data_IF_700020286972
#
_entry.id   IF_700020286972
#
_cell.length_a   1.000
_cell.length_b   1.000
_cell.length_c   1.000
_cell.angle_alpha   90.00
_cell.angle_beta   90.00
_cell.angle_gamma   90.00
#
_symmetry.space_group_name_H-M   'P 1'
#
loop_
_entity.id
_entity.type
_entity.pdbx_description
1 polymer ?
#
# COMPACT_ATOMS: atom_id res chain seq x y z
N UNK A 1 -7.81 -9.11 9.13
CA UNK A 1 -6.95 -10.38 9.25
C UNK A 1 -6.28 -11.33 8.44
N UNK A 2 -6.35 -11.32 7.18
CA UNK A 2 -5.92 -12.11 6.11
C UNK A 2 -4.51 -11.38 5.88
N UNK A 3 -3.57 -10.70 6.28
CA UNK A 3 -2.50 -10.37 5.66
C UNK A 3 -1.80 -11.50 6.54
N UNK A 4 -1.40 -11.68 7.49
CA UNK A 4 -0.39 -12.87 7.24
C UNK A 4 -0.32 -14.00 6.54
N UNK A 5 -1.95 -14.66 6.68
CA UNK A 5 -2.35 -15.40 5.20
C UNK A 5 -1.67 -15.29 3.76
N UNK A 6 -2.40 -13.82 3.54
CA UNK A 6 -1.97 -13.66 2.29
C UNK A 6 -0.43 -13.50 1.93
N UNK A 7 0.37 -13.32 3.38
CA UNK A 7 2.18 -12.92 2.79
C UNK A 7 1.77 -14.01 2.70
N UNK A 8 1.96 -15.83 3.79
CA UNK A 8 2.49 -16.30 3.88
C UNK A 8 2.02 -17.36 2.28
N UNK A 9 1.17 -17.17 1.60
CA UNK A 9 0.44 -17.20 0.19
C UNK A 9 1.83 -17.11 -0.78
N UNK A 10 2.01 -15.57 -0.90
CA UNK A 10 2.83 -15.58 -1.89
C UNK A 10 4.19 -15.75 -1.69
N UNK A 11 4.64 -16.05 -0.06
CA UNK A 11 5.90 -16.17 -0.26
C UNK A 11 6.34 -18.20 -0.46
N UNK A 12 7.16 -18.36 0.56
CA UNK A 12 7.68 -19.68 0.41
C UNK A 12 6.88 -21.08 1.39
N UNK A 13 6.94 -21.88 0.09
CA UNK A 13 6.40 -23.20 0.82
C UNK A 13 7.40 -23.55 1.93
N UNK A 14 6.32 -23.81 3.74
CA UNK A 14 7.07 -24.04 4.32
C UNK A 14 8.00 -25.35 4.38
N UNK A 15 7.42 -26.35 3.77
CA UNK A 15 8.70 -27.38 3.78
C UNK A 15 9.31 -27.81 2.37
N UNK A 16 9.00 -27.08 1.34
CA UNK A 16 10.25 -27.23 0.23
C UNK A 16 10.72 -25.62 0.52
N UNK A 17 10.36 -24.94 0.82
CA UNK A 17 11.29 -23.34 0.84
C UNK A 17 10.99 -22.75 -0.90
N UNK A 18 10.57 -23.34 -1.90
CA UNK A 18 9.88 -22.62 -3.11
C UNK A 18 8.80 -22.04 -2.91
N UNK A 19 8.85 -21.30 -3.71
CA UNK A 19 8.14 -20.32 -4.48
C UNK A 19 6.80 -21.76 -4.95
N UNK A 20 5.17 -21.53 -4.68
CA UNK A 20 4.09 -22.00 -4.57
C UNK A 20 3.07 -21.90 -5.57
N UNK A 21 2.69 -22.07 -6.93
CA UNK A 21 1.63 -21.34 -7.52
C UNK A 21 0.17 -21.87 -6.45
N UNK A 22 0.21 -23.25 -6.31
CA UNK A 22 -1.25 -23.76 -5.74
C UNK A 22 -1.16 -23.00 -4.52
N UNK A 23 -0.15 -22.73 -3.48
CA UNK A 23 -0.71 -21.71 -2.36
C UNK A 23 -0.67 -20.38 -2.76
N UNK A 24 -0.42 -19.47 -4.07
CA UNK A 24 -0.76 -18.18 -4.35
C UNK A 24 -2.18 -18.53 -4.77
N UNK A 25 -2.68 -19.17 -5.55
CA UNK A 25 -3.55 -19.40 -6.55
C UNK A 25 -4.71 -20.09 -5.76
N UNK A 26 -4.70 -20.67 -4.72
CA UNK A 26 -5.80 -21.50 -4.07
C UNK A 26 -6.43 -20.55 -2.98
N UNK A 27 -5.18 -19.05 -2.50
CA UNK A 27 -5.57 -17.99 -1.48
C UNK A 27 -6.54 -17.20 -2.26
N UNK A 28 -5.82 -16.87 -3.36
CA UNK A 28 -6.83 -15.61 -4.70
C UNK A 28 -8.21 -16.17 -4.56
N UNK A 29 -8.29 -17.74 -5.23
CA UNK A 29 -9.47 -17.86 -5.99
C UNK A 29 -10.51 -18.46 -5.26
N UNK A 30 -10.04 -17.93 -3.27
CA UNK A 30 -11.19 -18.48 -2.58
C UNK A 30 -11.39 -17.25 -1.74
N UNK A 31 -10.74 -16.42 -2.42
CA UNK A 31 -10.79 -14.22 -1.41
C UNK A 31 -11.19 -13.73 -2.71
N UNK A 32 -12.09 -13.61 -3.36
CA UNK A 32 -12.30 -12.78 -4.62
C UNK A 32 -12.58 -11.16 -4.57
N UNK A 33 -12.60 -10.61 -3.52
CA UNK A 33 -11.92 -9.23 -3.30
C UNK A 33 -10.53 -9.21 -3.86
N UNK A 34 -9.72 -9.85 -3.70
CA UNK A 34 -8.33 -9.93 -4.43
C UNK A 34 -8.45 -9.45 -6.07
N UNK A 35 -9.24 -9.87 -6.57
CA UNK A 35 -9.63 -9.66 -8.10
C UNK A 35 -9.09 -8.46 -8.60
N UNK A 36 -9.33 -7.04 -8.17
CA UNK A 36 -8.99 -5.83 -8.32
C UNK A 36 -7.53 -5.77 -8.75
N UNK A 37 -7.00 -5.72 -7.51
CA UNK A 37 -5.43 -6.32 -7.74
C UNK A 37 -4.82 -7.04 -8.05
N UNK A 38 -5.61 -8.20 -8.33
CA UNK A 38 -4.70 -9.21 -9.00
C UNK A 38 -4.45 -9.07 -10.43
N UNK A 39 -5.78 -8.26 -10.63
CA UNK A 39 -5.77 -7.68 -12.25
C UNK A 39 -4.62 -6.66 -12.37
N UNK A 40 -4.88 -5.49 -11.82
CA UNK A 40 -3.79 -4.38 -11.46
C UNK A 40 -2.27 -5.23 -11.97
N UNK A 41 -1.76 -5.94 -10.38
CA UNK A 41 -0.69 -7.07 -10.58
C UNK A 41 -0.36 -7.76 -12.04
N UNK A 42 -1.31 -8.36 -12.60
CA UNK A 42 -0.86 -8.84 -13.90
C UNK A 42 -1.08 -8.10 -15.74
N UNK A 43 -1.80 -6.96 -15.13
CA UNK A 43 -1.29 -5.91 -16.08
C UNK A 43 0.23 -5.39 -16.81
N UNK A 44 0.24 -4.63 -17.71
CA UNK A 44 1.84 -4.22 -17.83
C UNK A 44 2.30 -3.33 -16.99
N UNK A 45 1.60 -2.49 -15.54
CA UNK A 45 1.83 -2.01 -14.63
C UNK A 45 2.54 -2.82 -13.53
N UNK A 46 2.40 -4.18 -13.64
CA UNK A 46 3.34 -5.43 -12.47
C UNK A 46 4.58 -5.22 -12.71
N UNK A 47 5.31 -4.85 -13.63
CA UNK A 47 6.51 -4.69 -13.78
C UNK A 47 6.93 -3.20 -14.52
N UNK A 48 7.06 -2.18 -13.56
CA UNK A 48 7.45 -0.60 -13.71
C UNK A 48 8.88 -0.66 -13.83
N UNK A 49 9.25 -0.10 -15.04
CA UNK A 49 10.65 0.47 -15.75
C UNK A 49 11.14 1.52 -14.61
N UNK A 50 12.06 0.21 -13.33
CA UNK A 50 12.26 0.89 -12.53
C UNK A 50 11.40 1.65 -11.25
N UNK A 51 12.05 2.57 -9.67
CA UNK A 51 11.14 2.78 -9.27
C UNK A 51 11.04 4.57 -9.60
N UNK A 52 11.33 5.51 -10.84
CA UNK A 52 11.13 6.63 -11.42
C UNK A 52 9.59 6.60 -12.21
N UNK A 53 9.79 5.82 -12.96
CA UNK A 53 8.08 5.22 -13.69
C UNK A 53 7.08 5.41 -13.26
N UNK A 54 6.95 4.94 -12.03
CA UNK A 54 5.63 4.54 -11.46
C UNK A 54 5.54 5.45 -10.66
N UNK A 55 3.22 5.17 -10.39
CA UNK A 55 2.64 6.30 -9.13
C UNK A 55 3.00 5.61 -8.14
N UNK A 56 2.73 6.57 -6.92
CA UNK A 56 3.03 6.52 -5.56
C UNK A 56 1.10 6.75 -5.36
N UNK A 57 0.85 6.09 -4.17
CA UNK A 57 -0.44 6.12 -3.69
C UNK A 57 -0.53 5.49 -2.09
N UNK A 58 -1.69 6.70 -1.22
CA UNK A 58 -1.59 6.31 0.22
C UNK A 58 -2.78 4.99 0.05
N UNK A 59 -3.64 4.56 -0.78
CA UNK A 59 -4.34 3.60 -1.41
C UNK A 59 -5.47 3.45 -0.51
N UNK A 60 -4.94 3.58 0.97
CA UNK A 60 -6.60 3.46 1.88
C UNK A 60 -6.93 4.77 1.95
N UNK A 61 -8.06 5.33 2.27
CA UNK A 61 -9.18 6.73 2.48
C UNK A 61 -8.12 6.99 4.02
N UNK A 62 -8.16 8.16 4.16
CA UNK A 62 -7.27 9.14 5.29
C UNK A 62 -8.57 9.78 5.63
N UNK A 63 -8.09 11.08 6.92
CA UNK A 63 -8.79 11.90 6.93
C UNK A 63 -8.53 13.17 6.93
N UNK A 64 -9.02 14.26 6.40
CA UNK A 64 -7.94 15.53 6.97
C UNK A 64 -8.87 16.36 7.73
N UNK A 65 -8.44 17.25 8.49
CA UNK A 65 -9.22 18.08 9.97
C UNK A 65 -8.30 19.21 9.71
N UNK A 66 -9.37 20.69 8.99
CA UNK A 66 -8.90 21.69 9.26
C UNK A 66 -9.01 22.67 10.68
N UNK A 67 -8.30 23.77 10.75
CA UNK A 67 -8.20 24.44 12.27
C UNK A 67 -10.10 24.96 12.91
N UNK A 68 -11.30 24.62 11.96
CA UNK A 68 -12.88 24.57 12.50
C UNK A 68 -12.91 23.16 13.37
N UNK A 69 -12.09 22.19 13.18
CA UNK A 69 -12.44 20.60 13.29
C UNK A 69 -13.28 19.91 12.61
N UNK A 70 -13.04 20.65 11.48
CA UNK A 70 -14.13 19.97 10.57
C UNK A 70 -13.45 19.06 9.67
N UNK A 71 -13.93 17.40 9.39
CA UNK A 71 -13.39 16.49 9.10
C UNK A 71 -13.61 16.46 7.55
N UNK A 72 -12.85 15.88 6.93
CA UNK A 72 -13.41 14.92 5.31
C UNK A 72 -12.36 13.95 5.25
N UNK A 73 -12.63 12.92 4.46
CA UNK A 73 -12.16 11.79 3.78
C UNK A 73 -11.12 11.93 2.59
N UNK A 74 -9.96 11.80 2.60
CA UNK A 74 -9.47 11.87 1.35
C UNK A 74 -8.55 10.65 1.11
N UNK A 75 -7.77 10.75 -0.30
CA UNK A 75 -7.20 9.49 -1.07
C UNK A 75 -5.60 10.50 -1.33
N UNK A 76 -4.57 10.05 -0.92
CA UNK A 76 -3.64 10.47 -1.68
C UNK A 76 -2.57 9.92 -2.75
N UNK A 77 -2.35 10.99 -3.76
CA UNK A 77 -2.02 10.26 -4.77
C UNK A 77 -0.24 10.80 -5.26
N UNK A 78 0.51 10.10 -5.72
CA UNK A 78 1.82 10.97 -6.08
C UNK A 78 1.93 10.95 -8.11
N UNK A 79 1.56 11.37 -8.37
CA UNK A 79 1.72 10.74 -9.80
C UNK A 79 3.36 10.97 -10.67
N UNK A 80 3.89 10.35 -10.98
CA UNK A 80 5.39 10.23 -11.53
C UNK A 80 5.24 11.45 -12.77
N UNK A 81 6.36 12.62 -12.71
CA UNK A 81 6.49 13.64 -13.87
C UNK A 81 7.42 12.78 -14.90
N UNK A 82 7.74 11.81 -14.88
CA UNK A 82 9.06 10.83 -15.48
C UNK A 82 8.10 10.40 -16.39
N UNK A 83 7.10 10.07 -16.76
CA UNK A 83 5.97 9.17 -17.32
C UNK A 83 5.44 7.67 -16.87
N UNK A 84 4.60 7.44 -16.82
CA UNK A 84 4.55 6.17 -16.64
C UNK A 84 5.27 5.11 -17.47
N UNK A 85 6.29 4.26 -17.54
CA UNK A 85 6.75 3.14 -18.15
C UNK A 85 7.05 1.87 -17.36
N UNK A 86 6.56 0.42 -18.29
CA UNK A 86 6.89 -0.74 -17.95
C UNK A 86 8.00 -1.04 -18.71
N UNK A 87 8.07 -2.38 -17.93
CA UNK A 87 9.45 -3.80 -18.84
C UNK A 87 7.89 -4.29 -19.39
N UNK A 88 8.29 -5.05 -20.77
CA UNK A 88 8.25 -6.47 -21.21
C UNK A 88 8.43 -7.64 -20.04
N UNK A 89 7.92 -8.86 -20.13
CA UNK A 89 8.09 -10.28 -19.28
C UNK A 89 9.15 -10.38 -19.39
N UNK A 90 10.17 -10.46 -20.81
CA UNK A 90 11.11 -11.08 -21.40
C UNK A 90 12.42 -10.29 -20.66
N UNK A 91 12.32 -8.99 -21.05
CA UNK A 91 12.94 -7.61 -20.37
C UNK A 91 13.40 -7.83 -18.84
N UNK A 92 11.93 -8.21 -18.08
CA UNK A 92 11.90 -8.48 -16.83
C UNK A 92 13.07 -9.81 -16.36
N UNK A 93 12.71 -10.53 -17.07
CA UNK A 93 13.30 -11.75 -17.28
C UNK A 93 14.46 -11.71 -17.07
N UNK A 94 15.23 -11.08 -18.05
CA UNK A 94 16.53 -10.61 -18.44
C UNK A 94 17.40 -10.29 -17.65
N UNK A 95 16.91 -9.13 -17.08
CA UNK A 95 17.15 -7.93 -16.08
C UNK A 95 16.67 -9.25 -14.62
N UNK A 96 16.60 -9.79 -14.35
CA UNK A 96 16.25 -10.40 -13.27
C UNK A 96 17.76 -11.38 -12.70
N UNK A 97 18.31 -12.04 -14.03
CA UNK A 97 19.38 -12.50 -13.65
C UNK A 97 20.53 -11.37 -14.05
N UNK A 98 21.12 -10.74 -14.41
CA UNK A 98 21.76 -9.90 -15.83
C UNK A 98 22.29 -8.94 -14.54
N UNK A 99 21.31 -8.00 -14.07
CA UNK A 99 21.06 -7.38 -13.12
C UNK A 99 20.10 -6.81 -12.15
N UNK A 100 19.77 -8.14 -11.06
CA UNK A 100 19.12 -7.93 -10.24
C UNK A 100 18.67 -6.92 -9.02
N UNK A 101 20.02 -5.93 -9.33
CA UNK A 101 19.65 -4.50 -8.21
C UNK A 101 19.34 -3.37 -9.53
N UNK A 102 19.05 -3.72 -10.48
CA UNK A 102 18.41 -3.03 -11.82
C UNK A 102 17.79 -1.63 -11.17
N UNK A 103 16.66 -1.55 -10.63
CA UNK A 103 16.07 -0.37 -9.89
C UNK A 103 16.75 0.26 -8.90
N UNK A 104 17.74 -0.37 -7.78
CA UNK A 104 18.84 0.35 -7.18
C UNK A 104 19.64 1.46 -7.98
N UNK A 105 19.81 0.36 -8.68
CA UNK A 105 20.91 1.19 -9.91
C UNK A 105 20.71 2.28 -10.90
N UNK A 106 19.20 2.26 -11.41
CA UNK A 106 18.38 3.16 -11.86
C UNK A 106 18.21 4.47 -10.74
N UNK A 107 18.03 4.47 -10.06
CA UNK A 107 17.46 5.54 -8.98
C UNK A 107 18.19 6.20 -8.79
N UNK A 108 19.87 5.16 -8.16
CA UNK A 108 21.32 6.44 -7.86
C UNK A 108 21.74 6.99 -8.82
N UNK A 109 21.99 6.22 -9.72
CA UNK A 109 22.30 6.49 -11.20
C UNK A 109 21.43 7.80 -11.57
N UNK A 110 19.81 7.91 -12.11
CA UNK A 110 19.43 8.97 -11.93
C UNK A 110 20.14 10.38 -11.06
N UNK A 111 19.83 10.21 -9.52
CA UNK A 111 20.17 11.11 -8.73
C UNK A 111 21.32 11.63 -8.91
N UNK A 112 22.67 10.80 -8.59
CA UNK A 112 23.90 11.06 -8.81
C UNK A 112 24.07 12.19 -10.65
N UNK A 113 23.55 12.09 -11.05
CA UNK A 113 23.56 12.45 -12.64
C UNK A 113 22.51 13.77 -12.58
N UNK A 114 22.20 14.49 -11.61
CA UNK A 114 21.52 15.77 -11.70
C UNK A 114 19.59 15.50 -12.11
N UNK A 115 19.68 14.10 -12.67
CA UNK A 115 18.08 13.80 -13.23
C UNK A 115 17.19 13.40 -11.66
N UNK A 116 17.07 14.58 -10.73
CA UNK A 116 16.47 14.67 -10.20
C UNK A 116 14.77 13.75 -10.23
N UNK A 117 14.79 12.74 -9.99
CA UNK A 117 12.83 11.93 -10.47
C UNK A 117 11.57 12.93 -8.98
N UNK A 118 10.57 12.95 -9.78
CA UNK A 118 9.81 13.85 -8.73
C UNK A 118 8.40 13.36 -9.27
N UNK A 119 7.55 13.36 -7.88
CA UNK A 119 6.09 13.20 -8.56
C UNK A 119 5.28 14.38 -7.89
N UNK A 120 4.20 14.59 -8.65
CA UNK A 120 3.38 15.74 -8.32
C UNK A 120 2.36 14.65 -7.37
N UNK A 121 1.98 15.80 -6.20
CA UNK A 121 1.18 15.19 -5.48
C UNK A 121 -0.25 15.70 -5.01
N UNK A 122 -1.31 15.00 -5.39
CA UNK A 122 -2.73 15.39 -5.63
C UNK A 122 -3.38 14.76 -4.35
N UNK A 123 -4.76 15.75 -3.57
CA UNK A 123 -5.64 14.76 -3.14
C UNK A 123 -6.82 14.19 -3.87
N UNK A 124 -7.34 13.40 -3.50
CA UNK A 124 -9.42 13.42 -3.61
C UNK A 124 -9.80 13.69 -2.29
N UNK A 125 -11.08 14.31 -2.18
CA UNK A 125 -11.64 14.83 -0.63
C UNK A 125 -13.18 14.18 -1.12
N UNK A 126 -13.26 13.73 0.14
CA UNK A 126 -14.65 13.14 -0.23
C UNK A 126 -15.87 13.43 1.88
N UNK A 127 -17.01 14.15 1.22
CA UNK A 127 -17.46 14.94 2.96
C UNK A 127 -17.95 13.61 3.82
N UNK A 128 -18.31 13.81 4.43
CA UNK A 128 -18.87 12.66 5.46
C UNK A 128 -20.29 12.36 4.83
N UNK A 129 -21.16 13.35 4.27
CA UNK A 129 -22.51 13.11 3.31
C UNK A 129 -22.32 12.52 2.44
N UNK A 130 -21.30 12.76 1.51
CA UNK A 130 -20.93 11.87 0.51
C UNK A 130 -20.36 10.17 0.71
N UNK A 131 -19.59 10.02 1.68
CA UNK A 131 -19.55 8.82 2.38
C UNK A 131 -20.80 7.65 2.88
N UNK A 132 -21.50 8.53 3.54
CA UNK A 132 -22.91 7.90 3.43
C UNK A 132 -23.42 7.45 2.32
N UNK A 133 -23.32 8.23 1.35
CA UNK A 133 -24.59 7.77 0.29
C UNK A 133 -23.65 7.54 -1.22
N UNK A 134 -22.08 6.56 -0.49
CA UNK A 134 -21.20 6.06 -1.79
C UNK A 134 -21.51 4.75 -2.24
N UNK A 135 -21.79 4.89 -3.38
CA UNK A 135 -22.64 3.03 -4.12
C UNK A 135 -21.49 2.05 -3.20
N UNK A 136 -20.24 2.29 -2.56
CA UNK A 136 -19.76 1.20 -2.16
C UNK A 136 -19.11 1.25 -0.40
N UNK A 137 -18.56 0.80 -0.20
CA UNK A 137 -18.03 1.23 1.50
C UNK A 137 -16.67 2.02 1.25
N UNK A 138 -16.97 3.41 1.22
CA UNK A 138 -15.26 4.56 0.86
C UNK A 138 -14.38 3.91 1.46
N UNK A 139 -13.99 3.04 2.45
CA UNK A 139 -13.46 2.48 3.17
C UNK A 139 -12.88 0.88 3.02
N UNK A 140 -13.22 0.73 1.91
CA UNK A 140 -12.73 -0.98 1.37
C UNK A 140 -11.44 -0.24 0.39
N UNK A 141 -10.51 -0.95 0.93
CA UNK A 141 -9.11 -0.76 0.46
C UNK A 141 -9.30 -1.61 -1.14
N UNK A 142 -9.95 -2.09 -1.58
CA UNK A 142 -9.76 -2.65 -3.11
C UNK A 142 -10.98 -1.89 -4.16
N UNK A 143 -11.70 -1.09 -3.02
CA UNK A 143 -11.87 0.36 -3.80
C UNK A 143 -11.42 1.44 -4.45
N UNK A 144 -11.60 1.64 -5.82
CA UNK A 144 -11.41 3.67 -6.38
C UNK A 144 -12.37 4.12 -5.98
N UNK A 145 -11.65 5.64 -5.38
CA UNK A 145 -13.08 6.43 -5.60
C UNK A 145 -12.62 7.24 -7.42
N UNK A 146 -13.97 6.97 -8.02
CA UNK A 146 -13.76 7.65 -9.78
C UNK A 146 -13.06 9.26 -9.55
N UNK A 147 -11.91 9.16 -10.46
CA UNK A 147 -11.76 10.30 -10.47
C UNK A 147 -13.26 11.42 -11.28
N UNK A 148 -13.81 11.15 -12.04
CA UNK A 148 -14.83 12.16 -12.45
C UNK A 148 -15.74 12.18 -11.66
N UNK A 149 -16.18 11.57 -10.47
CA UNK A 149 -16.71 12.10 -9.04
C UNK A 149 -15.93 12.69 -8.10
N UNK A 150 -14.79 12.37 -8.22
CA UNK A 150 -14.07 12.79 -7.33
C UNK A 150 -12.71 13.53 -7.80
N UNK A 151 -12.41 14.48 -8.09
CA UNK A 151 -11.35 14.45 -9.09
C UNK A 151 -10.34 15.29 -8.53
N UNK A 152 -9.18 14.84 -8.67
CA UNK A 152 -7.59 15.26 -8.22
C UNK A 152 -7.38 16.82 -8.17
N UNK A 153 -6.91 17.05 -6.60
CA UNK A 153 -6.69 18.48 -6.31
C UNK A 153 -4.97 18.42 -6.13
N UNK A 154 -4.35 19.11 -6.70
CA UNK A 154 -2.77 19.42 -6.65
C UNK A 154 -2.97 20.07 -4.78
N UNK A 155 -2.11 19.25 -4.48
CA UNK A 155 -0.65 19.50 -3.04
C UNK A 155 0.10 20.09 -3.09
N UNK A 156 1.23 19.73 -4.05
CA UNK A 156 2.44 19.59 -4.01
C UNK A 156 3.41 18.76 -5.47
N UNK A 157 4.54 19.08 -4.60
CA UNK A 157 5.96 17.65 -5.41
C UNK A 157 6.34 16.96 -4.37
N UNK A 158 6.54 15.69 -4.63
CA UNK A 158 8.20 15.04 -4.40
C UNK A 158 9.13 14.97 -4.74
N UNK A 159 10.19 15.20 -4.79
CA UNK A 159 11.58 15.26 -5.25
C UNK A 159 12.65 14.64 -4.90
N UNK A 160 13.42 13.90 -5.16
CA UNK A 160 14.50 12.98 -4.93
C UNK A 160 15.73 13.11 -5.09
N UNK A 161 16.27 14.19 -4.19
CA UNK A 161 17.45 14.32 -5.31
C UNK A 161 19.06 14.62 -4.05
N UNK A 162 18.58 13.02 -3.46
CA UNK A 162 19.86 12.98 -2.43
C UNK A 162 19.87 11.63 -2.67
N UNK A 163 21.16 10.68 -2.92
CA UNK A 163 21.54 9.46 -2.40
C UNK A 163 21.63 9.51 -0.89
N UNK A 164 21.61 7.72 -0.39
CA UNK A 164 21.84 7.52 0.91
C UNK A 164 23.37 7.53 0.68
N UNK A 165 24.53 8.48 1.82
CA UNK A 165 25.77 7.87 2.13
C UNK A 165 26.19 6.45 2.53
N UNK A 166 25.07 6.00 3.21
CA UNK A 166 25.60 4.69 3.65
C UNK A 166 23.64 4.01 3.88
N UNK A 167 23.86 2.83 2.90
CA UNK A 167 22.56 2.24 2.85
C UNK A 167 22.15 1.42 3.85
N UNK A 168 23.25 0.61 4.73
CA UNK A 168 22.05 0.18 5.54
C UNK A 168 21.33 0.96 6.72
N UNK A 169 22.55 1.85 6.72
CA UNK A 169 22.54 3.25 7.93
C UNK A 169 21.13 3.91 7.59
N UNK A 170 20.68 4.25 6.43
CA UNK A 170 19.66 4.98 6.03
C UNK A 170 18.68 4.23 5.23
N UNK A 171 18.78 3.52 4.78
CA UNK A 171 17.85 2.44 4.12
C UNK A 171 17.48 1.56 4.73
N UNK A 172 18.13 0.12 5.08
CA UNK A 172 17.92 -0.98 5.87
C UNK A 172 17.29 -0.26 7.00
N UNK A 173 17.74 0.45 7.74
CA UNK A 173 17.29 0.66 9.20
C UNK A 173 16.14 1.50 9.06
N UNK A 174 15.41 2.45 8.35
CA UNK A 174 14.64 2.55 7.78
C UNK A 174 13.21 2.45 8.39
N UNK A 175 12.58 3.29 8.75
CA UNK A 175 11.43 2.43 9.72
C UNK A 175 10.17 3.80 9.43
N UNK A 176 9.09 3.08 8.62
CA UNK A 176 7.40 4.21 8.32
C UNK A 176 6.55 3.48 9.05
N UNK A 177 5.88 4.15 9.69
CA UNK A 177 4.75 3.97 10.97
C UNK A 177 3.98 4.45 10.33
N UNK A 178 2.46 3.91 9.74
CA UNK A 178 1.56 4.55 9.27
C UNK A 178 0.28 5.75 10.55
N UNK A 179 1.14 5.16 11.59
CA UNK A 179 0.56 5.83 12.40
C UNK A 179 1.32 6.78 13.33
N UNK A 180 2.12 7.22 12.42
CA UNK A 180 3.07 8.69 12.56
C UNK A 180 2.13 10.01 11.31
N UNK A 181 1.05 10.61 12.27
CA UNK A 181 0.56 11.37 11.82
C UNK A 181 0.27 12.51 12.22
N UNK A 182 0.73 13.59 12.03
CA UNK A 182 0.73 15.06 12.86
C UNK A 182 -0.61 15.06 12.61
N UNK A 183 -1.37 16.39 13.17
CA UNK A 183 -2.92 17.10 14.00
C UNK A 183 -2.57 17.61 12.22
N UNK A 184 -3.90 17.43 11.84
CA UNK A 184 -4.85 17.71 10.33
C UNK A 184 -4.77 16.53 9.98
N UNK A 185 -3.92 15.76 10.25
CA UNK A 185 -4.24 14.20 9.39
C UNK A 185 -4.73 13.05 10.07
N UNK A 186 -5.58 11.93 9.65
CA UNK A 186 -5.95 10.96 10.57
C UNK A 186 -6.38 9.61 9.93
N UNK A 187 -6.53 8.79 10.67
CA UNK A 187 -6.45 7.59 9.99
C UNK A 187 -7.96 7.25 10.20
N UNK A 188 -8.63 6.57 8.73
CA UNK A 188 -9.93 6.26 8.46
C UNK A 188 -10.74 5.07 9.29
N UNK A 189 -11.46 4.94 9.07
CA UNK A 189 -12.30 3.00 10.24
C UNK A 189 -11.84 1.89 8.59
N UNK A 190 -11.07 2.28 7.57
CA UNK A 190 -10.56 1.24 6.68
C UNK A 190 -10.30 -0.02 7.59
N UNK A 191 -10.67 -1.22 7.49
CA UNK A 191 -9.98 -2.06 8.43
C UNK A 191 -8.54 -2.53 8.12
N UNK A 192 -7.98 -2.42 6.82
CA UNK A 192 -7.06 -2.88 7.21
C UNK A 192 -6.10 -1.59 7.09
N UNK A 193 -6.15 -0.01 7.09
CA UNK A 193 -5.65 0.71 7.83
C UNK A 193 -5.40 0.76 9.04
N UNK A 194 -6.65 0.22 9.82
CA UNK A 194 -6.49 0.07 11.25
C UNK A 194 -5.35 -1.28 11.72
N UNK A 195 -5.07 -2.14 11.14
CA UNK A 195 -4.66 -3.02 11.55
C UNK A 195 -3.04 -2.26 11.17
N UNK A 196 -2.67 -1.86 10.33
CA UNK A 196 -1.43 -1.08 9.72
C UNK A 196 -0.90 -0.22 11.02
N UNK A 197 -1.74 0.55 11.23
CA UNK A 197 -1.51 1.32 13.15
C UNK A 197 -0.64 0.64 14.19
N UNK A 198 -1.38 -0.73 14.20
CA UNK A 198 -0.77 -1.43 15.16
C UNK A 198 1.07 -2.27 14.26
N UNK A 199 0.51 -2.59 13.38
CA UNK A 199 1.69 -3.66 12.97
C UNK A 199 3.02 -3.12 12.45
N UNK A 200 3.35 -1.68 11.98
CA UNK A 200 4.61 -1.38 11.85
C UNK A 200 5.33 -0.91 13.21
N UNK A 201 4.47 -0.38 13.74
CA UNK A 201 5.40 0.07 15.60
C UNK A 201 6.18 -1.58 15.84
N UNK A 202 5.15 -1.94 15.73
CA UNK A 202 5.61 -3.77 16.38
C UNK A 202 6.25 -3.97 15.82
N UNK A 203 6.49 -4.54 14.48
CA UNK A 203 7.64 -5.38 14.01
C UNK A 203 8.71 -4.48 13.87
N UNK A 204 9.03 -3.03 13.95
CA UNK A 204 10.00 -2.35 14.06
C UNK A 204 10.62 -2.25 15.67
N UNK A 205 10.34 -2.62 16.42
CA UNK A 205 10.60 -2.64 17.72
C UNK A 205 11.37 -3.77 18.09
N UNK A 206 10.60 -4.83 16.92
CA UNK A 206 11.48 -6.29 16.89
C UNK A 206 12.69 -6.22 15.66
N UNK A 207 12.52 -5.83 14.82
CA UNK A 207 13.61 -5.82 13.63
C UNK A 207 14.71 -4.94 13.85
N UNK A 208 14.76 -3.55 14.77
CA UNK A 208 15.44 -2.98 14.98
C UNK A 208 15.37 -2.30 16.62
N UNK A 209 14.95 -2.72 16.92
CA UNK A 209 15.10 -3.00 18.84
C UNK A 209 13.74 -1.73 19.25
N UNK A 210 13.54 -1.51 20.39
CA UNK A 210 12.53 -0.37 21.40
C UNK A 210 12.67 1.12 20.67
N UNK A 211 14.24 1.26 20.51
CA UNK A 211 14.39 2.94 20.56
C UNK A 211 14.75 3.20 18.95
N UNK A 212 14.23 2.31 17.79
CA UNK A 212 14.50 2.48 16.88
C UNK A 212 14.70 4.35 16.08
N UNK A 213 13.31 4.86 16.75
CA UNK A 213 13.74 5.93 16.99
C UNK A 213 14.36 6.71 17.04
N UNK A 214 15.34 6.28 17.82
CA UNK A 214 16.52 7.14 18.15
C UNK A 214 17.69 7.07 16.98
N UNK A 215 17.11 5.96 15.89
CA UNK A 215 18.37 5.73 14.95
C UNK A 215 18.13 7.59 13.84
N UNK A 216 19.32 7.90 13.06
CA UNK A 216 19.31 9.08 12.67
C UNK A 216 18.09 9.36 11.78
N UNK A 217 17.97 7.80 10.63
CA UNK A 217 17.28 8.32 9.66
C UNK A 217 15.39 8.06 10.52
N UNK A 218 15.10 7.71 11.69
CA UNK A 218 13.97 7.69 11.88
C UNK A 218 13.89 9.03 12.69
N UNK A 219 14.90 9.62 13.52
CA UNK A 219 14.60 10.33 14.35
C UNK A 219 13.46 11.43 13.81
N UNK A 220 12.70 12.20 14.43
CA UNK A 220 11.84 13.38 14.04
C UNK A 220 12.96 14.56 14.43
N UNK A 221 13.59 14.94 13.60
CA UNK A 221 14.65 15.78 13.70
C UNK A 221 14.15 17.17 13.88
N UNK A 222 13.25 17.90 13.06
CA UNK A 222 12.39 18.72 13.05
C UNK A 222 11.76 19.24 14.19
N UNK A 223 11.55 18.25 15.07
CA UNK A 223 10.67 18.61 16.72
C UNK A 223 11.24 18.29 18.02
N UNK A 224 10.79 18.68 18.95
CA UNK A 224 11.22 18.73 19.82
C UNK A 224 10.51 17.40 20.56
N UNK A 225 11.01 16.39 20.42
CA UNK A 225 10.56 15.09 21.29
C UNK A 225 10.53 15.07 22.95
N UNK A 226 9.44 15.43 23.32
CA UNK A 226 9.69 15.46 25.34
C UNK A 226 8.83 15.07 25.40
N UNK A 227 8.79 13.74 26.81
CA UNK A 227 7.47 12.85 27.10
C UNK A 227 8.12 11.83 28.25
N UNK A 228 7.15 11.08 28.67
CA UNK A 228 7.56 9.98 29.87
C UNK A 228 8.02 8.64 29.22
N UNK A 229 8.68 8.53 27.97
CA UNK A 229 9.60 7.14 27.68
C UNK A 229 10.56 7.37 28.50
N UNK A 230 11.32 6.30 28.94
CA UNK A 230 12.42 6.49 28.99
C UNK A 230 13.19 4.78 28.68
N UNK A 231 14.82 4.75 29.24
CA UNK A 231 15.25 3.82 29.03
C UNK A 231 15.38 2.84 27.66
N UNK A 232 14.99 1.38 27.89
CA UNK A 232 15.15 0.37 26.39
C UNK A 232 16.91 0.24 26.12
N UNK A 233 17.20 -1.03 25.89
CA UNK A 233 18.30 -1.38 25.56
C UNK A 233 18.48 0.03 24.02
N UNK A 234 20.08 -0.03 23.84
CA UNK A 234 20.33 0.83 22.96
C UNK A 234 20.03 2.36 23.38
N UNK A 235 19.45 3.20 24.69
CA UNK A 235 19.27 4.27 24.81
C UNK A 235 20.36 5.18 24.28
N UNK A 236 20.39 6.15 22.89
CA UNK A 236 21.33 6.74 22.51
C UNK A 236 22.18 8.47 22.81
N UNK A 237 20.65 8.56 23.82
CA UNK A 237 21.04 10.09 24.17
C UNK A 237 21.03 10.02 25.72
N UNK A 238 20.68 11.62 25.80
CA UNK A 238 20.78 11.48 27.99
C UNK A 238 19.31 11.02 28.23
N UNK A 239 18.04 10.32 27.88
CA UNK A 239 17.18 9.91 28.00
C UNK A 239 15.90 10.47 28.80
N UNK A 240 16.37 12.14 28.46
CA UNK A 240 15.53 12.87 28.94
C UNK A 240 15.96 13.35 30.45
N UNK A 241 17.10 13.10 30.78
CA UNK A 241 17.98 13.54 31.86
C UNK A 241 17.19 13.27 33.06
N UNK A 242 17.35 14.43 34.11
CA UNK A 242 16.63 14.41 35.21
C UNK A 242 15.04 15.25 34.86
N UNK A 243 14.56 14.79 34.06
CA UNK A 243 12.89 15.29 34.06
C UNK A 243 12.51 14.26 34.60
N UNK A 244 11.12 14.67 35.34
CA UNK A 244 9.70 14.04 35.84
C UNK A 244 9.83 13.04 34.50
N UNK A 245 9.76 11.52 35.10
CA UNK A 245 8.87 10.44 34.29
C UNK A 245 8.15 10.00 34.56
N UNK A 246 6.95 11.04 35.03
CA UNK A 246 5.42 10.19 35.34
C UNK A 246 4.24 11.60 35.07
N UNK A 247 3.38 11.43 34.86
CA UNK A 247 1.83 12.09 34.35
C UNK A 247 1.16 11.96 34.95
N UNK A 248 0.03 12.92 35.57
CA UNK A 248 0.18 14.16 35.82
C UNK A 248 1.68 14.23 36.31
N UNK A 249 1.93 15.73 37.17
CA UNK A 249 3.09 16.05 37.65
C UNK A 249 3.16 17.56 38.10
N UNK A 250 2.96 18.06 39.30
CA UNK A 250 3.85 19.08 39.73
C UNK A 250 5.05 19.82 39.57
N UNK A 251 5.47 19.59 38.61
CA UNK A 251 7.24 20.03 38.28
C UNK A 251 7.58 20.67 36.69
N UNK A 252 6.47 20.76 36.39
CA UNK A 252 6.74 21.73 34.69
C UNK A 252 7.43 20.71 34.03
N UNK A 253 7.04 19.43 33.88
CA UNK A 253 7.36 18.10 32.75
C UNK A 253 6.38 18.74 31.48
N UNK A 254 6.70 17.74 30.53
CA UNK A 254 5.88 17.90 29.25
C UNK A 254 4.28 17.57 29.30
N UNK A 255 3.81 19.09 29.04
CA UNK A 255 1.78 19.04 29.04
C UNK A 255 1.38 18.37 28.22
N UNK A 256 0.05 17.87 27.93
CA UNK A 256 -0.86 17.39 26.85
C UNK A 256 -0.99 18.65 26.23
N UNK A 257 -1.37 18.74 24.74
CA UNK A 257 -1.65 19.93 23.77
C UNK A 257 -3.19 19.78 23.53
N UNK A 258 -4.22 20.33 24.35
CA UNK A 258 -6.08 20.35 24.09
C UNK A 258 -6.17 20.34 22.99
N UNK A 259 -5.02 21.41 21.88
CA UNK A 259 -5.73 21.56 20.33
C UNK A 259 -5.28 20.86 19.19
N UNK A 260 -4.72 19.62 20.30
CA UNK A 260 -4.19 19.12 18.68
C UNK A 260 -5.10 17.25 19.07
N UNK A 261 -5.83 17.28 19.94
CA UNK A 261 -6.59 16.13 20.16
C UNK A 261 -7.74 15.60 18.96
N UNK A 262 -7.58 14.45 18.47
CA UNK A 262 -8.10 13.81 17.27
C UNK A 262 -9.90 14.37 17.54
N UNK A 263 -10.17 14.47 16.15
CA UNK A 263 -11.38 14.82 15.89
C UNK A 263 -12.43 13.62 16.17
N UNK A 264 -13.34 14.00 17.16
CA UNK A 264 -14.64 12.33 17.55
C UNK A 264 -15.71 12.66 16.22
N UNK A 265 -15.96 11.68 16.48
CA UNK A 265 -16.97 11.24 15.16
C UNK A 265 -17.70 9.99 15.82
N UNK A 266 -19.31 10.03 15.52
CA UNK A 266 -20.01 8.90 15.74
C UNK A 266 -20.02 7.69 15.28
N UNK A 267 -20.07 6.49 15.89
CA UNK A 267 -19.98 5.53 15.76
C UNK A 267 -21.34 4.87 16.09
N UNK A 268 -21.72 3.90 15.17
CA UNK A 268 -22.98 3.07 15.01
C UNK A 268 -23.01 1.96 14.22
N UNK A 269 -23.06 0.42 14.35
CA UNK A 269 -23.53 -0.74 15.09
C UNK A 269 -22.66 -1.19 16.41
N UNK A 270 -23.05 -2.03 16.89
CA UNK A 270 -22.75 -3.25 17.96
C UNK A 270 -21.44 -3.66 17.55
N UNK A 271 -20.94 -4.05 18.24
CA UNK A 271 -19.18 -4.71 18.81
C UNK A 271 -19.29 -6.17 18.43
N UNK A 272 -18.59 -5.77 16.71
CA UNK A 272 -18.68 -7.48 16.38
C UNK A 272 -17.73 -7.74 14.89
N UNK A 273 -17.91 -8.75 14.57
CA UNK A 273 -16.79 -9.03 13.35
C UNK A 273 -17.76 -8.99 12.42
N UNK A 274 -17.96 -7.88 11.41
CA UNK A 274 -19.06 -7.86 10.16
C UNK A 274 -18.02 -8.78 9.12
N UNK A 275 -18.50 -9.62 8.71
CA UNK A 275 -18.51 -10.13 7.19
C UNK A 275 -18.29 -9.01 6.50
N UNK A 276 -17.45 -9.40 4.92
CA UNK A 276 -17.44 -8.12 3.88
C UNK A 276 -17.18 -9.25 2.96
N UNK A 277 -17.73 -10.44 3.06
CA UNK A 277 -17.78 -11.46 1.93
C UNK A 277 -18.90 -10.65 0.96
N UNK A 278 -19.71 -10.14 1.28
CA UNK A 278 -20.86 -9.60 0.30
C UNK A 278 -20.73 -8.81 -0.17
N UNK A 279 -19.59 -7.62 0.00
CA UNK A 279 -19.20 -6.40 -1.04
C UNK A 279 -18.98 -6.92 -2.51
N UNK A 280 -19.26 -6.39 -3.25
CA UNK A 280 -18.91 -6.14 -4.69
C UNK A 280 -17.76 -5.85 -4.89
N UNK A 281 -17.11 -7.41 -5.47
CA UNK A 281 -15.77 -7.92 -6.25
C UNK A 281 -15.27 -7.65 -7.76
N UNK A 282 -16.16 -7.34 -8.06
CA UNK A 282 -16.56 -7.34 -9.61
C UNK A 282 -16.46 -6.07 -10.62
N UNK A 283 -17.59 -5.13 -9.74
CA UNK A 283 -17.67 -4.19 -10.73
C UNK A 283 -16.88 -3.15 -11.19
N UNK A 284 -16.07 -2.87 -10.31
CA UNK A 284 -14.75 -1.97 -10.17
C UNK A 284 -13.62 -2.71 -11.23
N UNK A 285 -13.52 -3.65 -11.26
CA UNK A 285 -12.89 -4.91 -11.61
C UNK A 285 -12.85 -4.95 -13.37
N UNK A 286 -13.94 -4.52 -13.26
CA UNK A 286 -14.80 -5.17 -14.85
C UNK A 286 -14.70 -3.62 -16.08
N UNK A 287 -14.94 -2.20 -15.12
CA UNK A 287 -14.43 -1.46 -15.66
C UNK A 287 -12.72 -0.96 -15.79
N UNK A 288 -12.15 -1.77 -14.94
CA UNK A 288 -10.68 -1.90 -14.97
C UNK A 288 -10.28 -2.43 -16.31
N UNK A 289 -11.05 -3.33 -16.70
CA UNK A 289 -10.80 -4.50 -17.77
C UNK A 289 -11.36 -3.72 -19.04
N UNK A 290 -12.06 -3.52 -19.23
CA UNK A 290 -13.57 -2.95 -20.24
C UNK A 290 -13.21 -1.61 -20.84
N UNK A 291 -12.90 -0.41 -19.32
CA UNK A 291 -12.31 1.07 -20.38
C UNK A 291 -11.05 1.18 -19.76
N UNK A 292 -10.40 1.04 -18.92
CA UNK A 292 -9.33 1.63 -18.33
C UNK A 292 -7.99 0.71 -19.01
N UNK A 293 -7.99 -0.67 -19.53
CA UNK A 293 -7.50 -1.32 -20.67
C UNK A 293 -7.56 -1.06 -21.91
N UNK A 294 -6.42 -0.85 -22.95
CA UNK A 294 -6.90 -1.24 -24.49
C UNK A 294 -6.93 -2.96 -24.74
N UNK A 295 -7.25 -3.24 -26.12
CA UNK A 295 -7.42 -4.69 -26.51
C UNK A 295 -5.98 -5.25 -26.12
N UNK A 296 -4.58 -4.70 -26.61
CA UNK A 296 -3.55 -5.50 -26.53
C UNK A 296 -2.89 -5.79 -25.02
N UNK A 297 -3.22 -4.21 -24.24
CA UNK A 297 -3.04 -5.00 -22.40
C UNK A 297 -4.03 -5.65 -22.15
N UNK A 298 -5.65 -6.02 -22.46
CA UNK A 298 -6.42 -7.07 -21.95
C UNK A 298 -5.68 -8.51 -22.09
N UNK A 299 -4.97 -8.60 -23.27
CA UNK A 299 -4.41 -9.46 -24.33
C UNK A 299 -3.43 -10.04 -22.99
N UNK A 300 -2.25 -9.37 -22.82
CA UNK A 300 -1.27 -9.57 -22.36
C UNK A 300 -1.55 -9.46 -20.64
N UNK A 301 -2.62 -8.90 -20.02
CA UNK A 301 -3.03 -9.65 -18.87
C UNK A 301 -3.28 -10.80 -18.87
N UNK A 302 -4.85 -11.30 -19.74
CA UNK A 302 -4.16 -12.55 -20.13
C UNK A 302 -3.23 -13.55 -19.93
N UNK A 303 -2.49 -13.53 -20.79
CA UNK A 303 -1.20 -13.97 -21.10
C UNK A 303 -0.42 -14.20 -19.80
N UNK A 304 0.14 -13.20 -18.79
CA UNK A 304 0.59 -12.92 -17.73
C UNK A 304 -0.02 -13.98 -16.87
N UNK A 305 -1.20 -13.36 -16.85
CA UNK A 305 -1.92 -14.47 -15.86
C UNK A 305 -1.88 -15.74 -15.82
N UNK A 306 -2.32 -16.34 -17.24
CA UNK A 306 -2.42 -17.72 -17.35
C UNK A 306 -0.93 -18.16 -17.32
N UNK A 307 0.21 -17.46 -17.54
CA UNK A 307 1.40 -17.90 -17.87
C UNK A 307 1.62 -18.51 -16.04
N UNK A 308 1.27 -17.31 -15.03
CA UNK A 308 1.44 -17.73 -13.76
C UNK A 308 0.56 -19.22 -13.13
N UNK A 309 -0.88 -18.98 -13.99
CA UNK A 309 -2.02 -19.36 -13.00
C UNK A 309 -1.00 -21.29 -13.25
N UNK A 310 -0.85 -21.12 -14.55
CA UNK A 310 -0.66 -23.25 -15.28
C UNK A 310 0.09 -24.16 -14.37
N UNK A 311 0.89 -23.47 -13.05
CA UNK A 311 1.85 -24.25 -12.22
C UNK A 311 0.76 -24.92 -11.28
N UNK A 312 -0.80 -23.97 -10.96
CA UNK A 312 -1.76 -24.77 -9.75
C UNK A 312 -2.23 -25.99 -10.32
N UNK A 313 -2.58 -26.42 -9.56
CA UNK A 313 -4.02 -27.53 -9.42
C UNK A 313 -5.19 -27.53 -10.62
N UNK A 314 -5.74 -28.11 -11.31
CA UNK A 314 -6.24 -27.81 -12.10
C UNK A 314 -7.72 -27.30 -11.37
N UNK A 315 -8.26 -27.91 -10.55
CA UNK A 315 -9.51 -27.20 -9.44
C UNK A 315 -9.50 -25.80 -9.07
N UNK A 316 -8.16 -25.47 -8.73
CA UNK A 316 -7.62 -24.43 -8.58
C UNK A 316 -8.20 -23.32 -10.05
N UNK A 317 -7.35 -23.82 -10.86
CA UNK A 317 -7.60 -22.85 -11.81
C UNK A 317 -8.65 -22.79 -12.83
N UNK A 318 -9.69 -23.81 -12.14
CA UNK A 318 -11.09 -23.91 -12.57
C UNK A 318 -11.85 -22.27 -11.80
N UNK A 319 -11.47 -22.58 -10.29
CA UNK A 319 -12.60 -21.89 -9.83
C UNK A 319 -11.91 -20.36 -10.13
N UNK A 320 -10.46 -19.86 -10.16
CA UNK A 320 -10.09 -18.34 -11.07
C UNK A 320 -10.91 -18.21 -12.13
N UNK A 321 -10.72 -19.05 -13.09
CA UNK A 321 -11.72 -18.98 -14.37
C UNK A 321 -12.78 -18.84 -13.89
N UNK A 322 -13.84 -19.45 -13.10
CA UNK A 322 -15.04 -18.76 -12.56
C UNK A 322 -15.02 -17.22 -12.18
N UNK A 323 -14.28 -17.02 -11.33
CA UNK A 323 -14.12 -15.56 -11.10
C UNK A 323 -13.97 -14.55 -12.58
N UNK A 324 -13.10 -14.55 -12.83
CA UNK A 324 -12.42 -14.26 -14.10
C UNK A 324 -13.57 -13.74 -15.24
N UNK A 325 -14.37 -15.02 -15.63
CA UNK A 325 -15.32 -14.83 -16.72
C UNK A 325 -16.53 -14.05 -16.27
N UNK A 326 -16.58 -13.80 -14.99
CA UNK A 326 -17.65 -12.53 -14.75
C UNK A 326 -17.23 -11.19 -15.21
N UNK A 327 -15.99 -11.14 -15.40
CA UNK A 327 -15.32 -9.62 -15.84
C UNK A 327 -16.20 -9.49 -17.81
N UNK A 328 -16.47 -10.55 -18.42
CA UNK A 328 -17.01 -10.87 -19.73
C UNK A 328 -18.60 -11.13 -19.89
N UNK A 329 -19.06 -9.73 -19.75
CA UNK A 329 -20.33 -9.90 -20.76
C UNK A 329 -20.69 -10.71 -21.72
N UNK A 330 -19.86 -10.59 -22.71
CA UNK A 330 -19.77 -10.97 -24.11
C UNK A 330 -18.09 -11.57 -24.47
N UNK A 331 -17.73 -12.79 -24.55
CA UNK A 331 -16.84 -13.94 -25.00
C UNK A 331 -16.14 -14.83 -24.18
N UNK A 332 -16.66 -14.96 -23.36
CA UNK A 332 -15.82 -16.87 -22.47
C UNK A 332 -14.96 -17.05 -23.63
N UNK A 333 -14.01 -16.36 -24.87
CA UNK A 333 -13.53 -17.26 -25.45
C UNK A 333 -12.08 -17.09 -25.56
N UNK A 334 -11.16 -16.26 -24.89
CA UNK A 334 -10.25 -15.52 -24.81
C UNK A 334 -9.29 -16.29 -23.84
N UNK A 335 -9.44 -16.78 -22.76
CA UNK A 335 -8.89 -17.57 -21.83
C UNK A 335 -8.60 -18.74 -22.10
N UNK A 336 -9.56 -19.13 -23.27
CA UNK A 336 -9.23 -21.15 -23.49
C UNK A 336 -8.20 -20.81 -25.11
N UNK A 337 -7.65 -20.24 -25.70
CA UNK A 337 -6.84 -20.51 -27.11
C UNK A 337 -5.72 -20.91 -26.73
N UNK A 338 -4.77 -20.90 -25.30
CA UNK A 338 -3.73 -21.08 -25.26
C UNK A 338 -3.30 -23.09 -24.72
N UNK A 339 -4.04 -23.34 -23.71
CA UNK A 339 -4.19 -24.86 -22.73
C UNK A 339 -5.00 -25.57 -23.83
N UNK A 340 -5.09 -26.20 -24.79
CA UNK A 340 -5.56 -26.95 -25.61
C UNK A 340 -4.78 -27.71 -26.37
N UNK A 341 -3.61 -27.34 -26.34
CA UNK A 341 -2.27 -28.21 -26.85
C UNK A 341 -1.67 -29.05 -26.10
N UNK A 342 -1.79 -29.52 -24.94
CA UNK A 342 -1.24 -30.64 -23.79
C UNK A 342 -1.48 -31.29 -23.13
N UNK A 343 -3.02 -31.61 -23.26
CA UNK A 343 -3.42 -33.08 -22.64
C UNK A 343 -4.38 -34.24 -23.79
#
# INVERSE_FOLDING_TARGET
MLFPSFIHSQKRNPQTHLKDPDMVWDFWSLRPECMHQVSFLFSDRGLPDGFRHMNGYGSHTFKLVNADSQPVYCKFHYKTNQGIKNMKPEDAERLASTDPDYAIRDLYTSIANGKFPSWSFYIQVMTFDQAEKFQWNPFDLTKVWSHKEYPLIPVGRLVLNRNPANYFAEIEQLAFDPSNMPPGIEPSPDKMLQGRLFSYPDTHRHRLGTNYLQLPVNCPFRTRVANYQRDGPMCMFDNQAGAPNYFPNSFSAPETQQQHVETRFKVSPDVGRYNSADDDDVTQVRTFFTEVLNEEERQRLCQNMAGALKGAQVFIQKRWHKHFATLALTSANHVYVTNKNKI
#
